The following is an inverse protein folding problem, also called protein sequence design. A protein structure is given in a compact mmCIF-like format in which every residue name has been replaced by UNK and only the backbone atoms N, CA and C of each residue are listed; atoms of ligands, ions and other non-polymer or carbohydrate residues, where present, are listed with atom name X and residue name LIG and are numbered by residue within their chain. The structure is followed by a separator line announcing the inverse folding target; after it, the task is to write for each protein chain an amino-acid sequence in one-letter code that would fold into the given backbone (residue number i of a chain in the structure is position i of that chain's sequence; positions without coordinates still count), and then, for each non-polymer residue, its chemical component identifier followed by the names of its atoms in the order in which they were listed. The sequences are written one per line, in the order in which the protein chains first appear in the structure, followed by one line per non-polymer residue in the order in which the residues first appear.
data_IF_960460826760
#
_entry.id   IF_960460826760
#
_cell.length_a   1.000
_cell.length_b   1.000
_cell.length_c   1.000
_cell.angle_alpha   90.00
_cell.angle_beta   90.00
_cell.angle_gamma   90.00
#
_symmetry.space_group_name_H-M   'P 1'
#
loop_
_entity.id
_entity.type
_entity.pdbx_description
1 polymer ?
#
# COMPACT_ATOMS: atom_id res chain seq x y z
N UNK A 1 31.77 9.26 -12.03
CA UNK A 1 31.52 7.94 -10.77
C UNK A 1 30.43 8.56 -10.33
N UNK A 2 29.53 9.21 -10.70
CA UNK A 2 28.17 9.61 -10.35
C UNK A 2 26.85 9.16 -10.24
N UNK A 3 26.34 8.35 -11.34
CA UNK A 3 25.21 7.50 -11.74
C UNK A 3 25.48 6.51 -10.59
N UNK A 4 26.35 5.44 -10.75
CA UNK A 4 25.49 4.48 -9.87
C UNK A 4 26.16 4.42 -8.41
N UNK A 5 26.61 5.23 -8.08
CA UNK A 5 26.24 6.02 -6.22
C UNK A 5 24.80 6.76 -6.19
N UNK A 6 24.27 6.99 -7.06
CA UNK A 6 22.94 7.53 -7.34
C UNK A 6 21.92 6.32 -7.10
N UNK A 7 21.87 5.63 -8.06
CA UNK A 7 21.16 4.46 -7.84
C UNK A 7 21.38 3.28 -6.90
N UNK A 8 22.11 3.19 -6.18
CA UNK A 8 22.65 2.23 -5.24
C UNK A 8 22.10 3.06 -3.92
N UNK A 9 21.68 4.19 -4.03
CA UNK A 9 21.04 4.90 -2.58
C UNK A 9 19.25 4.24 -3.04
N UNK A 10 19.58 2.97 -2.05
CA UNK A 10 18.43 2.44 -2.19
C UNK A 10 17.07 2.72 -1.93
N UNK A 11 16.96 4.21 -1.65
CA UNK A 11 15.57 4.78 -1.46
C UNK A 11 15.04 4.94 -2.49
N UNK A 12 16.15 5.34 -4.16
CA UNK A 12 15.32 5.23 -5.41
C UNK A 12 15.37 4.14 -5.85
N UNK A 13 15.98 3.02 -5.99
CA UNK A 13 15.48 1.76 -6.97
C UNK A 13 14.17 1.24 -5.73
N UNK A 14 14.30 1.38 -4.42
CA UNK A 14 12.89 0.76 -4.23
C UNK A 14 11.34 1.41 -4.35
N UNK A 15 11.46 2.92 -4.36
CA UNK A 15 10.41 3.61 -4.66
C UNK A 15 10.21 3.60 -6.49
N UNK A 16 11.56 3.32 -7.25
CA UNK A 16 11.32 3.12 -8.33
C UNK A 16 10.71 1.86 -9.26
N UNK A 17 10.78 0.40 -8.27
CA UNK A 17 10.41 -0.71 -8.76
C UNK A 17 9.02 -0.88 -7.93
N UNK A 18 8.65 -0.14 -6.93
CA UNK A 18 7.09 0.29 -6.41
C UNK A 18 6.26 0.86 -7.88
N UNK A 19 6.96 1.76 -8.68
CA UNK A 19 6.08 2.68 -9.69
C UNK A 19 5.31 1.13 -10.76
N UNK A 20 7.07 1.35 -11.71
CA UNK A 20 6.74 0.12 -11.96
C UNK A 20 5.99 -1.05 -12.13
N UNK A 21 5.83 -1.94 -10.60
CA UNK A 21 5.24 -2.92 -10.26
C UNK A 21 3.54 -2.45 -10.01
N UNK A 22 3.59 -1.42 -9.91
CA UNK A 22 2.02 -0.69 -9.65
C UNK A 22 1.62 -0.23 -11.28
N UNK A 23 2.41 0.10 -12.19
CA UNK A 23 1.85 -0.03 -13.51
C UNK A 23 1.52 -1.18 -14.03
N UNK A 24 2.27 -2.29 -14.04
CA UNK A 24 2.54 -3.15 -14.99
C UNK A 24 1.15 -4.01 -14.19
N UNK A 25 0.98 -4.15 -13.01
CA UNK A 25 -0.51 -4.61 -12.49
C UNK A 25 -1.78 -3.74 -12.86
N UNK A 26 -1.85 -2.45 -12.99
CA UNK A 26 -3.32 -1.86 -13.84
C UNK A 26 -3.08 -2.42 -14.89
N UNK A 27 -1.60 -2.36 -15.27
CA UNK A 27 -2.05 -2.92 -16.95
C UNK A 27 -3.13 -4.23 -17.22
N UNK A 28 -2.44 -5.07 -16.32
CA UNK A 28 -2.80 -6.99 -16.47
C UNK A 28 -4.50 -6.78 -15.69
N UNK A 29 -4.61 -5.76 -14.92
CA UNK A 29 -6.18 -5.81 -14.70
C UNK A 29 -7.12 -5.45 -15.34
N UNK A 30 -6.23 -4.11 -15.83
CA UNK A 30 -7.07 -3.46 -16.88
C UNK A 30 -7.36 -4.23 -18.42
N UNK A 31 -6.26 -5.01 -19.11
CA UNK A 31 -6.42 -5.86 -20.09
C UNK A 31 -7.41 -7.06 -19.37
N UNK A 32 -7.36 -7.19 -18.36
CA UNK A 32 -9.13 -8.40 -18.14
C UNK A 32 -10.25 -7.88 -18.34
N UNK A 33 -10.13 -6.33 -17.76
CA UNK A 33 -11.73 -5.95 -18.20
C UNK A 33 -11.56 -5.91 -19.19
N UNK A 34 -10.71 -4.97 -19.99
CA UNK A 34 -11.52 -4.96 -21.42
C UNK A 34 -11.79 -6.16 -22.10
N UNK A 35 -10.93 -7.22 -21.99
CA UNK A 35 -11.23 -8.39 -22.95
C UNK A 35 -12.21 -9.31 -22.59
N UNK A 36 -12.78 -9.13 -21.09
CA UNK A 36 -13.70 -10.48 -20.85
C UNK A 36 -15.12 -9.26 -20.40
N UNK A 37 -15.05 -8.14 -19.37
CA UNK A 37 -16.17 -7.72 -19.00
C UNK A 37 -16.52 -6.42 -19.93
N UNK A 38 -15.85 -6.05 -21.13
CA UNK A 38 -16.62 -5.02 -21.58
C UNK A 38 -17.59 -5.33 -23.03
N UNK A 39 -17.19 -6.88 -23.24
CA UNK A 39 -17.92 -7.75 -24.08
C UNK A 39 -19.50 -8.11 -23.35
N UNK A 40 -19.20 -8.72 -21.87
CA UNK A 40 -20.00 -9.66 -21.29
C UNK A 40 -20.96 -8.60 -20.66
N UNK A 41 -20.43 -7.18 -20.43
CA UNK A 41 -21.52 -6.42 -20.55
C UNK A 41 -22.53 -5.89 -21.76
N UNK A 42 -22.20 -5.30 -22.57
CA UNK A 42 -22.22 -5.90 -23.63
C UNK A 42 -23.65 -6.83 -24.56
N UNK A 43 -23.29 -7.88 -24.04
CA UNK A 43 -24.14 -9.02 -23.64
C UNK A 43 -25.07 -8.89 -23.17
N UNK A 44 -25.12 -8.35 -22.28
CA UNK A 44 -26.31 -8.33 -21.07
C UNK A 44 -26.89 -7.23 -20.89
N UNK A 45 -27.10 -6.55 -21.57
CA UNK A 45 -27.69 -5.14 -21.69
C UNK A 45 -28.80 -4.87 -23.70
N UNK A 46 -27.90 -6.62 -24.07
CA UNK A 46 -29.15 -6.34 -25.27
C UNK A 46 -28.74 -5.75 -26.40
N UNK A 47 -27.38 -4.85 -26.22
CA UNK A 47 -27.06 -4.09 -28.05
C UNK A 47 -25.55 -4.57 -27.88
N UNK A 48 -26.06 -5.42 -29.27
CA UNK A 48 -24.97 -6.29 -29.55
C UNK A 48 -24.01 -5.26 -30.22
N UNK A 49 -22.59 -5.16 -29.41
CA UNK A 49 -21.40 -4.36 -30.29
C UNK A 49 -20.31 -3.71 -28.91
N UNK A 50 -21.34 -2.49 -28.73
CA UNK A 50 -20.56 -1.60 -27.95
C UNK A 50 -21.02 -0.49 -27.04
N UNK A 51 -21.16 -0.62 -25.38
CA UNK A 51 -21.85 0.17 -24.79
C UNK A 51 -20.78 1.67 -25.07
N UNK A 52 -20.06 1.53 -25.12
CA UNK A 52 -19.08 3.22 -24.98
C UNK A 52 -19.62 3.29 -26.38
N UNK A 53 -20.44 3.15 -27.54
CA UNK A 53 -20.63 3.74 -28.89
C UNK A 53 -22.04 3.90 -28.44
N UNK A 54 -23.33 4.31 -27.12
CA UNK A 54 -24.21 4.70 -26.53
C UNK A 54 -23.81 6.23 -26.23
N UNK A 55 -24.49 7.41 -27.20
CA UNK A 55 -24.00 8.83 -26.94
C UNK A 55 -25.82 9.55 -26.94
N UNK A 56 -25.74 9.66 -25.78
CA UNK A 56 -27.37 10.58 -25.76
C UNK A 56 -27.25 12.06 -26.55
N UNK A 57 -27.31 12.46 -27.74
CA UNK A 57 -27.11 13.72 -28.39
C UNK A 57 -27.92 15.12 -28.32
N UNK A 58 -27.98 15.53 -27.12
CA UNK A 58 -28.70 16.47 -26.99
C UNK A 58 -28.08 17.88 -27.43
N UNK A 59 -28.65 18.92 -28.55
CA UNK A 59 -28.53 19.76 -28.89
C UNK A 59 -26.86 19.87 -29.34
N UNK A 60 -26.77 18.82 -30.13
CA UNK A 60 -25.77 18.05 -31.12
C UNK A 60 -24.57 17.54 -30.14
N UNK A 61 -24.25 18.28 -28.84
CA UNK A 61 -22.90 16.94 -28.18
C UNK A 61 -23.43 15.98 -28.30
N UNK A 62 -22.54 14.61 -28.32
CA UNK A 62 -22.53 13.51 -28.21
C UNK A 62 -21.66 13.18 -26.76
N UNK A 63 -22.81 12.68 -25.70
CA UNK A 63 -22.45 12.01 -24.64
C UNK A 63 -22.48 10.77 -24.25
N UNK A 64 -21.13 10.08 -24.51
CA UNK A 64 -21.02 8.84 -24.00
C UNK A 64 -21.35 8.21 -23.03
N UNK A 65 -22.27 8.10 -22.42
CA UNK A 65 -22.87 7.74 -20.63
C UNK A 65 -22.34 6.26 -20.93
N UNK A 66 -22.35 5.49 -21.60
CA UNK A 66 -21.97 4.14 -21.52
C UNK A 66 -20.36 3.79 -21.44
N UNK A 67 -19.85 5.01 -22.25
CA UNK A 67 -18.17 4.56 -21.98
C UNK A 67 -17.78 4.84 -20.46
N UNK A 68 -18.40 5.73 -19.76
CA UNK A 68 -18.46 6.34 -18.57
C UNK A 68 -18.64 5.37 -17.31
N UNK A 69 -19.66 4.60 -17.78
CA UNK A 69 -20.88 3.34 -17.06
C UNK A 69 -19.26 2.19 -17.01
N UNK A 70 -19.03 2.43 -18.12
CA UNK A 70 -17.69 1.00 -18.24
C UNK A 70 -16.74 1.23 -17.31
N UNK A 71 -16.04 2.20 -17.78
CA UNK A 71 -14.98 3.01 -17.21
C UNK A 71 -15.43 3.02 -15.47
N UNK A 72 -16.73 3.20 -15.07
CA UNK A 72 -16.57 3.26 -13.44
C UNK A 72 -17.19 2.21 -13.02
N UNK A 73 -17.81 0.58 -13.70
CA UNK A 73 -17.16 -0.88 -13.17
C UNK A 73 -16.03 -1.18 -13.66
N UNK A 74 -15.66 -0.83 -14.49
CA UNK A 74 -14.12 -0.81 -14.64
C UNK A 74 -13.11 -0.84 -13.35
N UNK A 75 -12.78 0.60 -12.62
CA UNK A 75 -12.24 1.20 -11.92
C UNK A 75 -13.00 0.48 -10.24
N UNK A 76 -13.98 0.05 -10.27
CA UNK A 76 -14.68 -0.74 -8.81
C UNK A 76 -13.47 -2.05 -9.30
N UNK A 77 -14.08 -2.86 -9.84
CA UNK A 77 -13.37 -4.49 -10.38
C UNK A 77 -12.19 -4.51 -10.18
N UNK A 78 -11.37 -3.52 -10.50
CA UNK A 78 -9.72 -3.29 -10.23
C UNK A 78 -9.61 -3.22 -8.80
N UNK A 79 -10.45 -2.28 -8.32
CA UNK A 79 -10.60 -2.19 -6.41
C UNK A 79 -10.84 -3.12 -6.08
N UNK A 80 -11.51 -4.34 -6.30
CA UNK A 80 -12.05 -5.33 -5.94
C UNK A 80 -10.96 -6.47 -5.58
N UNK A 81 -10.55 -6.31 -7.07
CA UNK A 81 -9.39 -7.76 -7.06
C UNK A 81 -7.74 -6.89 -6.58
N UNK A 82 -7.83 -6.26 -6.51
CA UNK A 82 -6.58 -5.35 -5.75
C UNK A 82 -7.13 -5.84 -4.04
N UNK A 83 -7.87 -4.97 -3.89
CA UNK A 83 -8.31 -5.59 -2.60
C UNK A 83 -8.26 -6.88 -1.96
N UNK A 84 -8.89 -7.21 -2.54
CA UNK A 84 -8.84 -9.29 -2.56
C UNK A 84 -7.67 -10.24 -2.79
N UNK A 85 -7.22 -9.70 -3.70
CA UNK A 85 -5.85 -10.39 -4.25
C UNK A 85 -4.57 -9.78 -3.46
N UNK A 86 -4.39 -8.59 -2.77
CA UNK A 86 -3.19 -7.90 -2.29
C UNK A 86 -3.24 -7.56 -1.49
N UNK A 87 -4.56 -6.66 -0.58
CA UNK A 87 -4.93 -6.36 1.17
C UNK A 87 -5.14 -7.07 1.71
N UNK A 88 -6.24 -7.88 1.30
CA UNK A 88 -6.40 -9.10 2.20
C UNK A 88 -5.31 -10.30 2.67
N UNK A 89 -4.68 -10.51 1.74
CA UNK A 89 -3.90 -11.54 2.07
C UNK A 89 -2.68 -11.21 2.95
N UNK A 90 -2.21 -9.51 2.08
CA UNK A 90 -1.27 -8.71 3.09
C UNK A 90 -1.39 -8.78 4.36
N UNK A 91 -2.62 -8.20 4.83
CA UNK A 91 -3.50 -7.82 6.05
C UNK A 91 -3.83 -9.13 7.27
N UNK A 92 -4.26 -10.38 6.22
CA UNK A 92 -4.20 -11.43 6.79
C UNK A 92 -2.52 -12.10 7.31
N UNK A 93 -1.74 -11.98 6.35
CA UNK A 93 -0.55 -12.18 6.50
C UNK A 93 0.38 -11.64 7.35
N UNK A 94 0.50 -10.09 7.43
CA UNK A 94 0.81 -9.45 8.65
C UNK A 94 0.55 -10.16 10.10
N UNK A 95 -1.22 -10.00 10.41
CA UNK A 95 -1.70 -10.60 11.49
C UNK A 95 -1.17 -11.83 11.57
N UNK A 96 -1.00 -12.74 11.21
CA UNK A 96 0.24 -13.75 11.14
C UNK A 96 1.50 -14.05 11.64
N UNK A 97 2.27 -12.83 11.02
CA UNK A 97 3.52 -12.84 10.91
C UNK A 97 3.97 -11.63 11.97
N UNK A 98 3.57 -11.56 13.08
CA UNK A 98 3.84 -11.17 14.39
C UNK A 98 3.57 -9.16 14.54
N UNK A 99 2.86 -9.30 15.64
CA UNK A 99 2.15 -7.73 16.43
C UNK A 99 3.47 -7.04 16.29
N UNK A 100 4.91 -7.12 16.11
CA UNK A 100 6.36 -6.77 16.56
C UNK A 100 7.10 -6.08 15.26
N UNK A 101 6.39 -5.58 14.20
CA UNK A 101 7.31 -4.26 13.59
C UNK A 101 6.77 -2.88 12.82
N UNK A 102 5.51 -2.65 13.83
CA UNK A 102 4.49 -1.44 13.08
C UNK A 102 3.91 -1.35 14.13
N UNK A 103 4.33 -1.87 15.38
CA UNK A 103 3.76 -1.16 17.01
C UNK A 103 4.56 0.03 16.49
N UNK A 104 4.03 1.38 16.72
CA UNK A 104 4.98 2.47 16.62
C UNK A 104 5.44 2.53 18.21
N UNK A 105 6.71 1.80 18.39
CA UNK A 105 6.80 1.77 20.15
C UNK A 105 7.17 3.24 19.99
N UNK A 106 6.35 4.27 20.79
CA UNK A 106 6.82 5.43 21.19
C UNK A 106 7.92 5.47 21.57
N UNK A 107 8.80 6.51 20.17
CA UNK A 107 10.17 7.04 20.51
C UNK A 107 10.21 8.29 21.07
N UNK A 108 10.59 7.62 22.89
CA UNK A 108 11.03 8.65 23.65
C UNK A 108 12.71 8.85 23.48
N UNK A 109 13.19 10.32 24.10
CA UNK A 109 14.42 10.53 23.35
C UNK A 109 15.04 9.94 25.11
N UNK A 110 16.48 9.70 24.81
CA UNK A 110 17.30 9.29 26.28
C UNK A 110 17.46 10.52 26.43
N UNK A 111 17.62 10.60 28.33
CA UNK A 111 17.62 11.25 28.66
C UNK A 111 19.44 11.80 28.91
N UNK A 112 20.58 10.61 28.63
CA UNK A 112 21.81 10.98 28.76
C UNK A 112 22.16 11.41 27.12
N UNK A 113 21.96 10.93 25.97
CA UNK A 113 22.31 10.53 24.79
C UNK A 113 21.44 11.16 23.82
N UNK A 114 20.26 11.97 24.13
CA UNK A 114 19.58 12.06 23.01
C UNK A 114 19.09 11.81 21.69
N UNK A 115 19.32 10.41 21.78
CA UNK A 115 19.12 9.41 20.59
C UNK A 115 17.51 8.97 20.77
N UNK A 116 16.55 7.98 19.96
CA UNK A 116 15.56 8.23 20.56
C UNK A 116 15.50 6.54 20.37
N UNK A 117 14.80 6.13 21.70
CA UNK A 117 15.09 4.64 21.80
C UNK A 117 13.40 4.27 22.24
N UNK A 118 13.10 3.07 21.78
CA UNK A 118 11.86 2.88 22.22
C UNK A 118 11.30 2.89 23.87
N UNK A 119 10.03 3.59 23.96
CA UNK A 119 9.60 3.38 25.44
C UNK A 119 9.63 2.17 26.56
N UNK A 120 9.61 0.74 25.82
CA UNK A 120 9.93 -0.24 26.32
C UNK A 120 11.32 -0.49 26.08
N UNK A 121 12.44 -0.03 26.54
CA UNK A 121 13.94 -0.01 26.34
C UNK A 121 14.33 0.05 27.65
N UNK A 122 14.66 -1.32 28.39
CA UNK A 122 15.66 -1.28 29.79
C UNK A 122 17.03 -0.60 29.69
N UNK A 123 17.80 -0.58 28.01
CA UNK A 123 19.12 0.05 27.68
C UNK A 123 19.02 0.66 26.82
N UNK A 124 19.60 1.34 26.96
CA UNK A 124 19.76 2.49 25.56
C UNK A 124 20.25 1.69 24.59
N UNK A 125 20.59 1.33 22.88
CA UNK A 125 21.32 1.02 22.25
C UNK A 125 22.77 1.76 21.72
N UNK A 126 22.31 3.24 21.80
CA UNK A 126 23.27 4.24 21.12
C UNK A 126 24.61 4.90 22.48
N UNK A 127 24.09 5.15 23.85
CA UNK A 127 25.11 4.93 25.03
C UNK A 127 25.43 3.92 26.04
N UNK A 128 24.26 2.79 25.52
CA UNK A 128 24.09 1.82 26.69
C UNK A 128 24.28 2.05 28.00
N UNK A 129 23.38 3.02 28.03
CA UNK A 129 23.04 3.44 29.56
C UNK A 129 21.40 2.71 30.17
N UNK A 130 21.25 2.72 31.33
CA UNK A 130 20.35 1.59 32.22
C UNK A 130 18.92 2.96 31.92
N UNK A 131 18.07 2.38 30.98
CA UNK A 131 16.91 2.88 31.16
C UNK A 131 15.46 2.56 32.09
N UNK A 132 15.46 1.70 32.69
CA UNK A 132 14.93 1.14 33.66
C UNK A 132 14.50 2.29 35.03
N UNK A 133 13.56 2.20 35.08
CA UNK A 133 12.73 3.17 36.40
C UNK A 133 13.18 4.81 35.83
N UNK A 134 13.23 5.06 34.50
CA UNK A 134 13.50 6.62 34.66
C UNK A 134 12.20 7.44 33.88
N UNK A 135 11.54 8.47 34.31
CA UNK A 135 10.61 9.02 33.44
C UNK A 135 9.92 8.52 32.07
N UNK A 136 9.45 7.57 31.64
CA UNK A 136 8.60 7.62 30.51
C UNK A 136 9.17 6.45 30.38
N UNK A 137 9.86 5.49 31.24
CA UNK A 137 10.73 3.73 30.94
C UNK A 137 10.09 3.18 31.70
N UNK A 138 10.41 1.66 31.27
CA UNK A 138 9.82 0.47 32.11
C UNK A 138 9.99 0.51 33.52
N UNK A 139 9.25 0.81 34.64
CA UNK A 139 9.30 0.14 36.01
C UNK A 139 10.34 -0.70 35.79
N UNK A 140 11.88 -1.37 36.17
CA UNK A 140 12.92 -2.49 36.50
C UNK A 140 11.96 -3.59 36.68
N UNK A 141 11.89 -4.68 35.27
CA UNK A 141 11.56 -5.82 35.68
C UNK A 141 12.63 -6.64 35.89
N UNK A 142 12.77 -7.07 37.07
CA UNK A 142 13.67 -8.33 37.40
C UNK A 142 13.88 -9.03 36.07
N UNK A 143 15.26 -8.89 36.27
CA UNK A 143 15.82 -10.02 34.93
C UNK A 143 17.42 -9.94 35.61
N UNK A 144 17.74 -9.34 36.82
CA UNK A 144 19.00 -9.83 37.49
C UNK A 144 18.61 -11.59 37.85
N UNK A 145 18.68 -12.36 37.21
CA UNK A 145 18.74 -13.82 37.55
C UNK A 145 18.97 -14.32 36.14
N UNK A 146 20.52 -14.01 36.24
CA UNK A 146 21.09 -15.01 35.37
C UNK A 146 22.33 -14.94 34.68
#
# INVERSE_FOLDING_TARGET
MGFRSFLLRGNVVDLGVGIVIGAAFTAVVTGFVTAFLTPLIGVATGVVGDFSKESFVVGGAKFPYGAFLNAAISFVLIAAVIYFAVVLPVGKLQAKFEPVKDMPMAKIECPDCLSPVPEAAVRCAFCTTELAGRPGFPAQTTAAAR
#
